data_IF_560065658582
#
_entry.id   IF_560065658582
#
_cell.length_a   1.000
_cell.length_b   1.000
_cell.length_c   1.000
_cell.angle_alpha   90.00
_cell.angle_beta   90.00
_cell.angle_gamma   90.00
#
_symmetry.space_group_name_H-M   'P 1'
#
loop_
_entity.id
_entity.type
_entity.pdbx_description
1 polymer ?
#
# COMPACT_ATOMS: atom_id res chain seq x y z
N UNK A 1 8.75 46.01 -11.64
CA UNK A 1 8.05 44.54 -12.49
C UNK A 1 8.45 43.29 -12.52
N UNK A 2 9.36 43.21 -13.55
CA UNK A 2 10.29 42.72 -14.03
C UNK A 2 10.85 41.47 -12.79
N UNK A 3 11.04 41.69 -12.10
CA UNK A 3 11.63 40.74 -10.21
C UNK A 3 9.88 40.11 -9.87
N UNK A 4 8.78 40.62 -9.85
CA UNK A 4 7.42 40.28 -9.58
C UNK A 4 7.23 38.65 -10.37
N UNK A 5 7.11 39.19 -11.64
CA UNK A 5 7.17 38.81 -12.41
C UNK A 5 7.82 36.58 -12.33
N UNK A 6 9.09 37.33 -12.31
CA UNK A 6 10.08 36.20 -12.41
C UNK A 6 9.92 35.52 -10.71
N UNK A 7 9.53 36.23 -9.85
CA UNK A 7 9.67 35.14 -8.51
C UNK A 7 7.98 34.18 -8.37
N UNK A 8 6.92 35.05 -9.30
CA UNK A 8 5.59 34.39 -9.53
C UNK A 8 5.70 33.06 -10.49
N UNK A 9 6.48 33.27 -11.30
CA UNK A 9 6.96 31.53 -12.34
C UNK A 9 7.73 30.85 -12.01
N UNK A 10 8.31 31.28 -10.76
CA UNK A 10 9.40 30.13 -10.00
C UNK A 10 8.51 29.63 -9.11
N UNK A 11 7.18 30.09 -7.95
CA UNK A 11 6.56 29.47 -7.36
C UNK A 11 5.65 28.77 -8.05
N UNK A 12 5.01 28.92 -9.47
CA UNK A 12 4.21 28.00 -9.99
C UNK A 12 5.25 27.04 -10.53
N UNK A 13 6.27 27.06 -10.79
CA UNK A 13 7.00 25.96 -11.11
C UNK A 13 7.41 25.17 -10.44
N UNK A 14 7.41 25.84 -9.22
CA UNK A 14 7.51 24.39 -7.52
C UNK A 14 6.37 24.04 -7.43
N UNK A 15 5.30 24.85 -7.61
CA UNK A 15 4.40 23.95 -6.97
C UNK A 15 3.61 23.03 -7.97
N UNK A 16 3.66 23.15 -9.20
CA UNK A 16 3.25 22.36 -10.13
C UNK A 16 4.44 20.85 -10.22
N UNK A 17 5.47 21.01 -9.92
CA UNK A 17 6.86 20.15 -9.39
C UNK A 17 6.62 19.28 -7.96
N UNK A 18 5.76 19.85 -7.10
CA UNK A 18 5.57 19.57 -5.71
C UNK A 18 4.19 18.48 -6.33
N UNK A 19 3.20 19.23 -6.82
CA UNK A 19 1.55 18.61 -6.95
C UNK A 19 1.48 17.29 -8.16
N UNK A 20 2.78 17.50 -8.81
CA UNK A 20 2.71 15.98 -9.59
C UNK A 20 3.63 15.29 -9.06
N UNK A 21 4.93 15.59 -8.24
CA UNK A 21 5.56 14.30 -7.95
C UNK A 21 4.30 13.60 -6.49
N UNK A 22 3.54 14.61 -5.99
CA UNK A 22 3.16 13.60 -4.63
C UNK A 22 2.01 13.10 -5.49
N UNK A 23 1.65 13.35 -6.78
CA UNK A 23 0.45 12.25 -7.71
C UNK A 23 0.91 11.25 -7.82
N UNK A 24 2.02 11.22 -8.63
CA UNK A 24 3.05 9.82 -8.93
C UNK A 24 3.24 9.11 -7.74
N UNK A 25 3.41 9.64 -6.38
CA UNK A 25 3.68 8.83 -5.13
C UNK A 25 2.23 8.18 -4.76
N UNK A 26 0.89 8.90 -5.01
CA UNK A 26 -0.12 8.08 -4.32
C UNK A 26 -0.82 7.46 -5.77
N UNK A 27 0.02 7.89 -6.62
CA UNK A 27 -0.10 6.88 -8.12
C UNK A 27 0.05 5.38 -7.57
N UNK A 28 1.60 5.45 -6.89
CA UNK A 28 2.22 4.25 -7.47
C UNK A 28 2.61 3.63 -5.66
N UNK A 29 1.85 4.42 -4.70
CA UNK A 29 1.46 3.95 -3.30
C UNK A 29 -0.14 2.91 -3.17
N UNK A 30 -0.58 3.31 -3.77
CA UNK A 30 -2.60 2.59 -4.09
C UNK A 30 -1.93 1.71 -5.23
N UNK A 31 -1.21 1.37 -6.55
CA UNK A 31 -1.42 0.48 -7.23
C UNK A 31 0.06 -0.80 -6.39
N UNK A 32 0.71 -0.49 -5.78
CA UNK A 32 1.72 -1.94 -5.31
C UNK A 32 0.42 -2.56 -5.13
N UNK A 33 0.71 -4.67 -5.29
CA UNK A 33 0.30 -5.54 -5.41
C UNK A 33 1.17 -5.68 -3.82
N UNK A 34 0.50 -5.94 -2.65
CA UNK A 34 1.79 -6.36 -1.46
C UNK A 34 0.90 -7.30 -0.90
N UNK A 35 1.52 -8.47 -0.28
CA UNK A 35 1.38 -9.76 0.81
C UNK A 35 1.73 -9.15 2.37
N UNK A 36 0.77 -9.41 2.89
CA UNK A 36 1.49 -9.16 4.74
C UNK A 36 0.26 -10.10 5.00
N UNK A 37 1.04 -10.94 6.49
CA UNK A 37 0.65 -11.37 7.35
C UNK A 37 -0.54 -10.88 8.48
N UNK A 38 -1.08 -11.28 9.37
CA UNK A 38 -1.67 -10.70 10.43
C UNK A 38 -2.44 -11.73 10.92
N UNK A 39 -2.14 -11.75 12.29
CA UNK A 39 -2.59 -13.04 13.94
C UNK A 39 -3.94 -11.99 13.99
N UNK A 40 -4.89 -12.98 13.82
CA UNK A 40 -6.50 -13.05 14.52
C UNK A 40 -6.72 -13.97 15.16
N UNK A 41 -6.66 -14.13 16.61
CA UNK A 41 -7.83 -15.16 17.62
C UNK A 41 -6.81 -16.04 17.72
N UNK A 42 -5.30 -15.75 17.59
CA UNK A 42 -4.29 -17.09 17.50
C UNK A 42 -4.33 -18.09 16.20
N UNK A 43 -4.73 -17.47 15.24
CA UNK A 43 -4.46 -17.92 13.94
C UNK A 43 -4.09 -16.94 12.95
N UNK A 44 -3.20 -17.28 12.20
CA UNK A 44 -2.44 -16.22 11.18
C UNK A 44 -3.13 -16.23 10.05
N UNK A 45 -3.44 -15.58 9.24
CA UNK A 45 -3.90 -14.81 8.14
C UNK A 45 -2.99 -14.39 7.08
N UNK A 46 -2.87 -14.49 5.99
CA UNK A 46 -2.25 -14.30 4.67
C UNK A 46 -3.57 -13.14 4.21
N UNK A 47 -3.14 -11.73 3.69
CA UNK A 47 -3.64 -10.73 3.13
C UNK A 47 -2.89 -10.30 2.20
N UNK A 48 -4.19 -10.70 0.93
CA UNK A 48 -3.53 -10.55 -0.63
C UNK A 48 -4.22 -9.39 -1.04
N UNK A 49 -3.38 -8.45 -1.08
CA UNK A 49 -3.63 -6.85 -2.01
C UNK A 49 -3.19 -6.60 -3.16
N UNK A 50 -4.23 -7.00 -3.99
CA UNK A 50 -3.67 -7.73 -5.58
C UNK A 50 -4.87 -6.15 -6.43
N UNK A 51 -4.28 -5.38 -7.56
CA UNK A 51 -5.36 -5.01 -8.69
C UNK A 51 -6.48 -4.16 -7.91
N UNK A 52 -6.73 -3.33 -6.92
CA UNK A 52 -7.37 -3.14 -6.24
C UNK A 52 -8.09 -3.87 -5.55
N UNK A 53 -8.07 -5.00 -5.51
CA UNK A 53 -9.18 -6.28 -3.77
C UNK A 53 -7.92 -6.63 -3.48
N UNK A 54 -8.70 -7.25 -2.33
CA UNK A 54 -8.08 -7.72 -0.56
C UNK A 54 -8.74 -9.34 -0.62
N UNK A 55 -7.70 -10.04 -1.01
CA UNK A 55 -8.44 -11.24 -0.69
C UNK A 55 -7.59 -11.73 0.59
N UNK A 56 -8.19 -12.80 1.86
CA UNK A 56 -8.07 -13.17 2.85
C UNK A 56 -7.77 -14.30 2.76
N UNK A 57 -6.45 -15.49 2.94
CA UNK A 57 -6.54 -16.63 3.21
C UNK A 57 -6.22 -16.97 4.55
N UNK A 58 -6.30 -18.06 4.84
CA UNK A 58 -5.67 -18.89 6.09
C UNK A 58 -4.24 -19.18 5.88
N UNK A 59 -3.46 -18.68 7.09
CA UNK A 59 -2.02 -19.34 6.61
C UNK A 59 -1.92 -20.50 6.48
N UNK A 60 -1.29 -21.31 5.85
CA UNK A 60 -1.14 -22.65 5.71
C UNK A 60 -0.19 -22.83 6.83
N UNK A 61 0.80 -22.43 7.26
CA UNK A 61 1.81 -22.47 8.39
C UNK A 61 0.76 -22.68 9.47
N UNK A 62 -0.68 -22.09 9.77
CA UNK A 62 -1.10 -21.86 11.14
C UNK A 62 -0.84 -23.01 11.50
N UNK A 63 -0.60 -22.84 13.16
CA UNK A 63 -0.31 -23.86 13.96
C UNK A 63 -1.62 -25.20 14.13
N UNK A 64 -3.10 -24.24 14.16
CA UNK A 64 -4.13 -25.27 13.98
C UNK A 64 -4.03 -26.09 13.23
N UNK A 65 -3.60 -26.03 12.12
CA UNK A 65 -3.77 -27.37 10.50
C UNK A 65 -3.46 -28.25 10.98
N UNK A 66 -1.85 -28.23 11.96
CA UNK A 66 -1.65 -29.59 12.85
C UNK A 66 -2.71 -29.91 13.98
N UNK A 67 -3.23 -29.32 14.00
CA UNK A 67 -4.24 -30.03 14.95
C UNK A 67 -5.45 -30.50 14.44
N UNK A 68 -6.00 -30.44 13.00
CA UNK A 68 -6.90 -31.44 12.54
C UNK A 68 -6.40 -32.47 12.27
N UNK A 69 -5.06 -32.74 12.10
CA UNK A 69 -4.52 -34.27 11.29
C UNK A 69 -4.31 -35.15 12.64
N UNK A 70 -4.44 -34.62 13.67
CA UNK A 70 -3.72 -35.54 15.11
C UNK A 70 -5.50 -35.81 15.48
N UNK A 71 -5.84 -35.35 15.06
CA UNK A 71 -7.45 -35.56 15.81
C UNK A 71 -8.74 -36.93 14.36
N UNK A 72 -7.89 -38.35 13.78
CA UNK A 72 -8.25 -38.76 13.47
C UNK A 72 -7.75 -40.35 13.54
#
# INVERSE_FOLDING_TARGET
MKHLTTILAAVIIIAGFVGAGLNIYYAISNNQDYISKADYRGHSYVLVHANGSTGITHDPDCPCHNKQSNNQ
#
